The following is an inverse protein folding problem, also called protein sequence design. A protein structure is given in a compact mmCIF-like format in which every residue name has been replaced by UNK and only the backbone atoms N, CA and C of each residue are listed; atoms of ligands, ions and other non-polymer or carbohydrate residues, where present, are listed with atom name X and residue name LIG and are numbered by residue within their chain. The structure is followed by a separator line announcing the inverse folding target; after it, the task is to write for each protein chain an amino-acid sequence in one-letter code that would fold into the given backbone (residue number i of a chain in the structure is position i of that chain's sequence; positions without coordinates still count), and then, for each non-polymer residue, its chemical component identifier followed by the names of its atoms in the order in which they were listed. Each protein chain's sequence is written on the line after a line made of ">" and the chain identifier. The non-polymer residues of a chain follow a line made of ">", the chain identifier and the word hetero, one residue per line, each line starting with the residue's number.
data_IF_469087829344
#
_entry.id   IF_469087829344
#
_cell.length_a   1.000
_cell.length_b   1.000
_cell.length_c   1.000
_cell.angle_alpha   90.00
_cell.angle_beta   90.00
_cell.angle_gamma   90.00
#
_symmetry.space_group_name_H-M   'P 1'
#
loop_
_entity.id
_entity.type
_entity.pdbx_description
1 polymer ?
#
# COMPACT_ATOMS: atom_id res chain seq x y z
N UNK A 1 -2.48 20.47 -9.29
CA UNK A 1 -1.55 19.79 -8.42
C UNK A 1 -0.19 19.09 -9.23
N UNK A 2 0.75 19.02 -8.65
CA UNK A 2 1.82 18.15 -9.17
C UNK A 2 1.17 16.88 -9.15
N UNK A 3 1.77 15.92 -10.45
CA UNK A 3 1.32 14.42 -10.10
C UNK A 3 2.06 13.69 -8.80
N UNK A 4 0.98 13.52 -8.01
CA UNK A 4 1.41 12.37 -6.84
C UNK A 4 2.03 11.18 -7.55
N UNK A 5 3.14 10.96 -6.42
CA UNK A 5 3.50 8.89 -7.06
C UNK A 5 2.64 8.16 -6.99
N UNK A 6 2.63 7.50 -8.04
CA UNK A 6 1.03 6.55 -8.25
C UNK A 6 1.90 4.95 -8.19
N UNK A 7 1.45 4.39 -7.71
CA UNK A 7 2.18 2.98 -7.58
C UNK A 7 0.77 2.09 -8.25
N UNK A 8 0.91 1.39 -9.73
CA UNK A 8 0.08 0.96 -10.56
C UNK A 8 0.16 -0.56 -10.81
N UNK A 9 -0.46 -1.41 -10.18
CA UNK A 9 -0.06 -2.82 -9.84
C UNK A 9 -1.67 -3.61 -10.37
N UNK A 10 -1.54 -4.75 -11.14
CA UNK A 10 -3.14 -5.87 -11.22
C UNK A 10 -2.78 -5.88 -9.73
N UNK A 11 -4.31 -6.00 -9.37
CA UNK A 11 -4.94 -6.43 -7.98
C UNK A 11 -6.23 -6.84 -8.09
N UNK A 12 -6.64 -8.40 -8.03
CA UNK A 12 -7.70 -9.28 -8.05
C UNK A 12 -8.35 -9.16 -9.11
N UNK A 13 -9.20 -8.20 -9.64
CA UNK A 13 -9.88 -7.98 -11.09
C UNK A 13 -9.35 -7.60 -12.08
N UNK A 14 -8.63 -6.23 -11.54
CA UNK A 14 -7.85 -5.20 -12.94
C UNK A 14 -6.39 -4.59 -12.34
N UNK A 15 -6.07 -3.81 -13.10
CA UNK A 15 -5.05 -2.82 -13.08
C UNK A 15 -5.50 -1.57 -12.06
N UNK A 16 -4.85 -1.52 -10.65
CA UNK A 16 -5.17 -0.47 -9.83
C UNK A 16 -4.30 0.61 -9.67
N UNK A 17 -4.13 1.79 -9.32
CA UNK A 17 -3.73 2.64 -9.15
C UNK A 17 -3.73 2.68 -7.56
N UNK A 18 -2.57 2.82 -6.71
CA UNK A 18 -2.17 3.29 -5.43
C UNK A 18 -1.81 4.11 -5.08
N UNK A 19 -2.29 5.19 -4.10
CA UNK A 19 -1.69 6.57 -4.16
C UNK A 19 -1.83 6.84 -2.29
N UNK A 20 -1.36 7.48 -1.60
CA UNK A 20 -1.76 8.20 -0.52
C UNK A 20 -1.33 9.85 -1.03
N UNK A 21 -2.37 10.29 -1.16
CA UNK A 21 -2.62 12.18 -0.94
C UNK A 21 -2.03 12.52 0.74
N UNK A 22 -1.69 13.84 0.81
CA UNK A 22 -1.43 14.21 2.57
C UNK A 22 -2.16 14.14 3.35
N UNK A 23 -3.76 14.14 2.25
CA UNK A 23 -5.25 13.80 3.33
C UNK A 23 -4.95 12.22 3.90
N UNK A 24 -5.21 11.28 3.07
CA UNK A 24 -5.01 9.94 3.18
C UNK A 24 -3.75 9.46 4.35
N UNK A 25 -2.69 10.35 4.05
CA UNK A 25 -1.82 9.97 4.80
C UNK A 25 -1.93 10.33 6.14
N UNK A 26 -2.89 11.15 6.40
CA UNK A 26 -3.18 11.77 8.19
C UNK A 26 -4.08 10.78 8.37
N UNK A 27 -5.12 10.22 7.66
CA UNK A 27 -5.66 9.40 7.96
C UNK A 27 -5.47 8.38 8.55
N UNK A 28 -4.54 7.24 7.43
CA UNK A 28 -3.58 6.39 7.81
C UNK A 28 -3.07 6.37 9.34
N UNK A 29 -2.44 7.61 9.55
CA UNK A 29 -1.70 7.62 10.92
C UNK A 29 -2.59 7.74 11.79
N UNK A 30 -3.59 8.34 11.94
CA UNK A 30 -4.75 8.13 12.55
C UNK A 30 -5.59 6.64 12.87
N UNK A 31 -5.75 5.86 11.98
CA UNK A 31 -6.02 4.48 11.94
C UNK A 31 -5.07 3.41 12.86
N UNK A 32 -4.24 4.03 12.46
CA UNK A 32 -2.64 3.15 13.01
C UNK A 32 -2.29 3.63 13.99
N UNK A 33 -2.30 4.54 14.77
CA UNK A 33 -2.23 5.45 15.69
C UNK A 33 -0.20 5.41 15.76
N UNK A 34 -0.23 5.60 14.55
CA UNK A 34 1.14 5.75 14.17
C UNK A 34 1.41 6.80 12.87
N UNK A 35 2.80 7.49 13.17
CA UNK A 35 3.46 8.62 12.16
C UNK A 35 3.79 7.63 10.84
N UNK A 36 3.92 8.28 9.80
CA UNK A 36 4.09 7.90 8.43
C UNK A 36 6.23 7.63 8.51
N UNK A 37 6.78 7.91 8.90
CA UNK A 37 7.59 7.39 9.34
C UNK A 37 8.38 6.32 10.29
N UNK A 38 7.28 6.47 11.50
CA UNK A 38 7.64 5.02 11.92
C UNK A 38 6.76 4.06 11.54
N UNK A 39 5.52 3.79 10.77
CA UNK A 39 5.18 2.80 10.35
C UNK A 39 6.14 2.60 8.76
N UNK A 40 6.81 3.59 8.04
CA UNK A 40 8.25 3.19 7.26
C UNK A 40 8.94 2.32 8.06
N UNK A 41 9.44 3.13 9.05
CA UNK A 41 10.45 1.97 10.10
C UNK A 41 10.20 0.53 10.08
N UNK A 42 9.04 0.45 10.60
CA UNK A 42 8.65 -0.56 11.10
C UNK A 42 8.20 -1.75 9.92
N UNK A 43 7.76 -1.24 8.73
CA UNK A 43 7.51 -1.92 7.57
C UNK A 43 9.10 -2.47 7.29
N UNK A 44 10.46 -1.89 7.11
CA UNK A 44 11.26 -2.48 7.02
C UNK A 44 11.92 -3.20 8.00
N UNK A 45 11.75 -3.16 9.11
CA UNK A 45 12.18 -4.46 9.73
C UNK A 45 11.18 -5.70 10.01
N UNK A 46 9.92 -5.51 9.29
CA UNK A 46 8.32 -6.57 8.81
C UNK A 46 8.11 -6.41 10.50
N UNK A 47 8.13 -5.83 11.08
CA UNK A 47 7.26 -4.84 12.20
C UNK A 47 5.96 -4.53 12.16
N UNK A 48 5.02 -5.35 11.49
CA UNK A 48 3.63 -4.36 11.30
C UNK A 48 2.51 -5.75 11.72
N UNK A 49 1.72 -4.80 11.95
CA UNK A 49 0.40 -5.44 12.08
C UNK A 49 -0.72 -5.46 11.28
N UNK A 50 -1.32 -6.83 10.43
CA UNK A 50 -1.85 -7.29 9.78
C UNK A 50 -2.96 -5.79 8.91
N UNK A 51 -3.69 -5.30 10.21
CA UNK A 51 -4.33 -4.64 10.23
C UNK A 51 -3.82 -3.39 9.67
N UNK A 52 -2.60 -2.79 9.63
CA UNK A 52 -1.81 -1.71 9.28
C UNK A 52 -1.14 -2.14 7.62
N UNK A 53 -1.37 -3.33 7.32
CA UNK A 53 -1.25 -3.82 5.79
C UNK A 53 -2.39 -3.72 5.38
N UNK A 54 -3.52 -4.10 5.63
CA UNK A 54 -5.08 -3.87 5.14
C UNK A 54 -5.51 -2.11 5.15
N UNK A 55 -5.44 -1.58 5.82
CA UNK A 55 -5.61 0.24 5.93
C UNK A 55 -4.71 0.51 4.43
N UNK A 56 -3.11 0.21 4.69
CA UNK A 56 -2.08 0.55 3.80
C UNK A 56 -2.55 0.55 2.42
N UNK A 57 -2.99 -0.75 1.85
CA UNK A 57 -4.13 -0.96 0.60
C UNK A 57 -5.09 -0.19 0.53
N UNK A 58 -5.84 -0.32 1.66
CA UNK A 58 -7.23 0.32 1.14
C UNK A 58 -7.31 1.53 0.89
N UNK A 59 -6.41 2.43 1.67
CA UNK A 59 -5.89 3.87 1.10
C UNK A 59 -5.69 4.20 0.43
N UNK A 60 -4.57 3.43 -0.07
CA UNK A 60 -3.92 3.53 -1.64
C UNK A 60 -4.68 3.31 -2.39
N UNK A 61 -5.79 2.74 -2.30
CA UNK A 61 -6.89 1.92 -3.90
C UNK A 61 -7.61 3.51 -3.81
N UNK A 62 -8.12 4.23 -2.37
CA UNK A 62 -8.93 5.32 -2.41
C UNK A 62 -8.43 6.41 -3.21
N UNK A 63 -6.97 6.85 -2.63
CA UNK A 63 -6.27 8.04 -3.76
C UNK A 63 -6.06 7.80 -4.77
N UNK A 64 -5.94 6.37 -5.17
CA UNK A 64 -5.92 5.81 -7.11
C UNK A 64 -7.29 6.01 -7.31
N UNK A 65 -8.61 6.44 -6.35
CA UNK A 65 -9.69 6.87 -7.48
C UNK A 65 -11.12 5.61 -6.89
N UNK A 66 -10.47 4.41 -6.34
CA UNK A 66 -11.28 3.60 -5.98
C UNK A 66 -12.57 4.33 -5.04
N UNK A 67 -13.42 3.87 -5.11
CA UNK A 67 -14.28 4.31 -3.88
C UNK A 67 -14.39 4.15 -2.54
N UNK A 68 -14.16 4.18 -1.55
CA UNK A 68 -14.52 4.15 -0.33
C UNK A 68 -15.33 2.75 -0.12
N UNK A 69 -16.32 2.37 -1.06
CA UNK A 69 -16.87 0.94 -0.79
C UNK A 69 -16.34 -0.07 -1.43
N UNK A 70 -15.63 0.59 -2.45
CA UNK A 70 -14.85 -0.21 -3.84
C UNK A 70 -14.13 -0.55 -2.79
N UNK A 71 -13.44 -0.42 -2.63
CA UNK A 71 -11.90 -0.40 -2.17
C UNK A 71 -12.02 -1.37 -0.69
N UNK A 72 -12.98 -1.50 -0.07
CA UNK A 72 -13.37 -1.96 1.13
C UNK A 72 -13.51 -3.34 0.91
N UNK A 73 -14.58 -4.00 -0.14
CA UNK A 73 -15.01 -4.49 -1.19
C UNK A 73 -13.47 -5.61 -1.81
N UNK A 74 -12.76 -4.89 -2.24
CA UNK A 74 -11.46 -5.33 -3.43
C UNK A 74 -10.44 -5.98 -1.70
N UNK A 75 -11.02 -4.88 -0.34
CA UNK A 75 -9.69 -5.72 0.17
C UNK A 75 -10.42 -6.89 1.25
N UNK A 76 -11.33 -7.20 1.46
CA UNK A 76 -12.34 -8.18 1.58
C UNK A 76 -12.53 -9.49 0.89
N UNK A 77 -12.11 -9.17 -0.25
CA UNK A 77 -12.37 -10.60 -1.67
C UNK A 77 -11.09 -10.83 -2.24
N UNK A 78 -9.90 -9.98 -1.71
CA UNK A 78 -8.60 -10.18 -2.36
C UNK A 78 -7.45 -9.46 -1.43
N UNK A 79 -7.66 -9.17 -0.13
CA UNK A 79 -6.27 -8.35 0.51
C UNK A 79 -6.05 -9.42 1.89
N UNK A 80 -7.50 -9.43 2.23
CA UNK A 80 -7.27 -10.62 3.69
C UNK A 80 -7.58 -11.89 3.25
N UNK A 81 -7.85 -12.78 2.08
CA UNK A 81 -7.44 -13.99 1.98
C UNK A 81 -5.95 -14.40 1.28
N UNK A 82 -5.10 -13.15 1.68
CA UNK A 82 -3.51 -13.37 0.67
C UNK A 82 -3.12 -14.24 1.63
N UNK A 83 -1.91 -14.34 1.63
CA UNK A 83 -0.96 -14.89 2.25
C UNK A 83 0.17 -13.25 2.74
N UNK A 84 0.76 -13.52 4.26
CA UNK A 84 0.71 -12.10 4.47
C UNK A 84 1.33 -11.25 3.94
N UNK A 85 2.70 -12.16 3.83
CA UNK A 85 4.00 -11.63 2.96
C UNK A 85 3.76 -11.23 1.56
N UNK A 86 2.73 -11.33 0.87
CA UNK A 86 2.27 -10.94 -0.48
C UNK A 86 1.71 -9.55 -0.12
N UNK A 87 0.66 -9.86 0.68
CA UNK A 87 -0.24 -8.70 1.21
C UNK A 87 1.04 -7.39 1.54
N UNK A 88 2.36 -7.62 2.73
CA UNK A 88 3.17 -6.88 3.08
C UNK A 88 3.90 -6.32 1.60
N UNK A 89 4.45 -7.30 0.70
CA UNK A 89 5.13 -6.46 -0.33
C UNK A 89 4.43 -5.44 -1.33
N UNK A 90 2.46 -5.39 -1.15
CA UNK A 90 2.20 -4.28 -1.36
C UNK A 90 2.06 -3.50 -1.07
N UNK A 91 1.51 -3.25 0.31
CA UNK A 91 2.12 -2.34 1.26
C UNK A 91 3.39 -1.70 1.63
N UNK A 92 4.70 -2.69 1.15
CA UNK A 92 5.66 -1.96 1.35
C UNK A 92 6.13 -0.97 -0.03
N UNK A 93 5.32 -1.55 -1.05
CA UNK A 93 5.59 -0.59 -2.55
C UNK A 93 5.25 0.67 -2.32
N UNK A 94 3.80 0.43 -1.99
CA UNK A 94 3.19 1.64 -1.75
C UNK A 94 3.67 2.57 -0.95
N UNK A 95 4.26 2.11 0.27
CA UNK A 95 4.68 3.03 1.31
C UNK A 95 6.11 3.84 0.66
N UNK A 96 6.70 2.96 0.05
CA UNK A 96 8.08 3.40 -0.86
C UNK A 96 7.55 4.45 -1.73
N UNK A 97 6.60 4.37 -2.15
CA UNK A 97 6.44 5.29 -3.33
C UNK A 97 5.75 6.38 -2.91
N UNK A 98 5.60 6.42 -1.87
CA UNK A 98 5.02 7.58 -0.68
C UNK A 98 6.15 8.50 -0.64
N UNK A 99 6.97 7.67 0.26
CA UNK A 99 8.19 8.55 0.90
C UNK A 99 9.32 9.13 -0.58
N UNK A 100 9.46 8.09 -1.39
CA UNK A 100 10.72 8.52 -2.54
C UNK A 100 10.33 8.70 -3.85
N UNK A 101 9.00 8.97 -4.00
CA UNK A 101 8.18 8.97 -5.30
C UNK A 101 8.04 8.00 -6.36
N UNK A 102 8.98 6.57 -5.80
CA UNK A 102 8.84 5.54 -6.78
C UNK A 102 9.35 4.27 -5.81
N UNK A 103 8.62 2.91 -6.10
CA UNK A 103 9.02 2.01 -5.64
C UNK A 103 10.75 1.44 -5.28
N UNK A 104 11.26 1.71 -4.15
CA UNK A 104 12.47 0.81 -4.25
C UNK A 104 12.39 -0.36 -4.78
N UNK A 105 13.82 -0.62 -5.86
CA UNK A 105 14.46 -1.44 -6.92
C UNK A 105 14.12 -3.18 -5.93
N UNK A 106 13.65 -3.30 -4.89
CA UNK A 106 13.39 -4.17 -3.83
C UNK A 106 12.96 -6.15 -4.18
N UNK A 107 11.74 -5.25 -5.25
CA UNK A 107 11.05 -6.39 -6.13
C UNK A 107 11.08 -6.94 -7.12
N UNK A 108 11.93 -6.39 -8.10
CA UNK A 108 12.25 -6.78 -9.10
C UNK A 108 13.30 -7.59 -9.49
N UNK A 109 14.34 -7.79 -8.57
CA UNK A 109 15.76 -8.67 -8.85
C UNK A 109 14.89 -10.65 -8.62
N UNK A 110 14.12 -10.78 -7.92
CA UNK A 110 13.69 -12.35 -7.79
C UNK A 110 13.35 -13.26 -9.29
N UNK A 111 12.79 -12.48 -10.03
CA UNK A 111 12.58 -13.30 -10.89
C UNK A 111 13.35 -13.38 -12.60
N UNK A 112 14.82 -12.69 -12.15
CA UNK A 112 15.06 -12.78 -13.60
C UNK A 112 16.39 -13.40 -13.55
N UNK A 113 16.61 -14.29 -12.39
CA UNK A 113 17.83 -15.26 -12.16
C UNK A 113 17.47 -16.93 -11.57
N UNK A 114 16.38 -17.06 -12.34
CA UNK A 114 15.67 -18.47 -12.31
C UNK A 114 15.46 -18.97 -13.56
#
# INVERSE_FOLDING_TARGET
>A
MPDLPTHRRFFGDREHDFRLTPELIIELERVTNTGIGGLFRRFLQRDFRHSELLEMVRLGLIGGGADPKEAAALIAAYAVPLPVMELYVLALTIIETVMFGHALDTAEKKEAEK
#
